data_IF_142295168972
#
_entry.id   IF_142295168972
#
_cell.length_a   1.000
_cell.length_b   1.000
_cell.length_c   1.000
_cell.angle_alpha   90.00
_cell.angle_beta   90.00
_cell.angle_gamma   90.00
#
_symmetry.space_group_name_H-M   'P 1'
#
loop_
_entity.id
_entity.type
_entity.pdbx_description
1 polymer ?
#
# COMPACT_ATOMS: atom_id res chain seq x y z
N UNK A 1 39.11 -30.31 -16.45
CA UNK A 1 37.45 -30.15 -16.53
C UNK A 1 36.74 -29.79 -14.97
N UNK A 2 37.14 -28.70 -14.39
CA UNK A 2 36.33 -28.40 -13.30
C UNK A 2 34.76 -28.17 -12.96
N UNK A 3 33.68 -29.12 -12.23
CA UNK A 3 32.83 -28.75 -12.92
C UNK A 3 32.11 -28.39 -11.69
N UNK A 4 31.74 -26.78 -11.49
CA UNK A 4 30.90 -26.15 -10.34
C UNK A 4 29.77 -26.36 -10.84
N UNK A 5 29.48 -27.10 -9.27
CA UNK A 5 28.28 -27.07 -9.16
C UNK A 5 27.22 -26.46 -8.29
N UNK A 6 26.34 -25.83 -8.75
CA UNK A 6 25.61 -24.54 -8.47
C UNK A 6 24.71 -25.05 -7.79
N UNK A 7 24.66 -24.98 -6.30
CA UNK A 7 23.42 -25.42 -5.31
C UNK A 7 22.78 -23.88 -5.32
N UNK A 8 21.55 -24.39 -5.89
CA UNK A 8 20.30 -23.25 -5.56
C UNK A 8 19.94 -23.39 -4.12
N UNK A 9 19.91 -22.42 -3.00
CA UNK A 9 19.27 -22.86 -1.87
C UNK A 9 17.74 -21.79 -2.06
N UNK A 10 17.10 -22.85 -2.18
CA UNK A 10 15.80 -22.05 -1.79
C UNK A 10 15.65 -22.22 -0.19
N UNK A 11 14.93 -20.60 0.03
CA UNK A 11 14.97 -20.31 1.98
C UNK A 11 13.11 -21.11 1.64
N UNK A 12 13.37 -22.35 2.49
CA UNK A 12 12.33 -23.20 3.22
C UNK A 12 11.63 -22.02 4.51
N UNK A 13 10.27 -21.60 4.15
CA UNK A 13 10.01 -20.99 5.92
C UNK A 13 9.05 -21.88 6.30
N UNK A 14 9.13 -23.14 7.58
CA UNK A 14 8.84 -24.02 8.37
C UNK A 14 7.02 -23.55 8.56
N UNK A 15 5.67 -24.41 7.65
CA UNK A 15 4.79 -23.82 7.97
C UNK A 15 4.18 -24.46 9.37
N UNK A 16 4.78 -25.05 10.53
CA UNK A 16 4.20 -26.09 11.22
C UNK A 16 5.31 -25.44 12.55
N UNK A 17 5.04 -25.39 13.53
CA UNK A 17 5.16 -24.99 15.18
C UNK A 17 5.58 -26.17 15.94
N UNK A 18 6.83 -26.72 16.29
CA UNK A 18 7.18 -27.97 16.98
C UNK A 18 6.55 -27.85 18.46
N UNK A 19 5.86 -28.33 19.07
CA UNK A 19 4.79 -28.36 20.13
C UNK A 19 5.39 -29.63 20.92
N UNK A 20 5.72 -29.38 22.19
CA UNK A 20 6.36 -30.13 23.23
C UNK A 20 5.31 -30.32 24.60
N UNK A 21 5.15 -31.39 24.97
CA UNK A 21 3.98 -31.56 26.60
C UNK A 21 4.78 -32.57 27.26
N UNK A 22 3.69 -32.54 28.28
CA UNK A 22 4.44 -33.25 28.93
C UNK A 22 2.66 -34.20 29.55
N UNK A 23 2.45 -35.28 29.43
CA UNK A 23 1.31 -35.40 30.06
C UNK A 23 1.48 -36.52 31.29
N UNK A 24 0.32 -36.75 31.95
CA UNK A 24 -0.08 -36.99 33.67
C UNK A 24 -1.59 -37.64 33.14
N UNK A 25 -1.65 -38.41 34.46
CA UNK A 25 -3.12 -39.17 35.09
C UNK A 25 -3.67 -38.07 35.61
N UNK A 26 -4.34 -38.20 36.45
CA UNK A 26 -5.33 -38.32 37.50
C UNK A 26 -4.50 -38.08 38.83
N UNK A 27 -3.56 -38.94 38.60
CA UNK A 27 -2.64 -38.56 39.99
C UNK A 27 -1.21 -37.84 39.73
N UNK A 28 -1.80 -36.96 38.80
CA UNK A 28 -0.27 -36.02 38.24
C UNK A 28 1.04 -37.06 38.22
N UNK A 29 0.81 -38.46 37.83
CA UNK A 29 1.84 -38.98 38.07
C UNK A 29 2.26 -39.22 35.96
N UNK A 30 3.03 -39.59 35.36
CA UNK A 30 3.58 -39.55 34.07
C UNK A 30 2.56 -41.19 33.41
N UNK A 31 1.69 -40.73 32.41
CA UNK A 31 1.08 -41.58 31.61
C UNK A 31 2.15 -42.26 31.04
N UNK A 32 1.83 -44.19 31.33
CA UNK A 32 2.38 -44.94 30.91
C UNK A 32 2.89 -45.52 29.00
N UNK A 33 4.21 -45.23 28.78
CA UNK A 33 4.68 -45.60 27.78
C UNK A 33 3.59 -46.02 26.99
N UNK A 34 3.35 -45.12 24.99
CA UNK A 34 2.68 -45.86 24.62
C UNK A 34 2.24 -44.97 23.44
N UNK A 35 1.14 -45.50 22.54
CA UNK A 35 0.65 -44.59 21.34
C UNK A 35 -0.74 -44.02 21.81
N UNK A 36 -0.66 -42.59 21.67
CA UNK A 36 -1.89 -42.07 21.97
C UNK A 36 -2.26 -41.11 20.91
N UNK A 37 -3.68 -40.77 20.92
CA UNK A 37 -4.24 -40.23 19.74
C UNK A 37 -4.49 -38.51 20.21
N UNK A 38 -3.79 -37.82 20.41
CA UNK A 38 -4.17 -36.38 20.65
C UNK A 38 -4.60 -35.70 19.89
N UNK A 39 -5.39 -34.89 20.23
CA UNK A 39 -5.82 -33.70 19.10
C UNK A 39 -6.11 -32.22 19.34
N UNK A 40 -5.22 -31.50 18.72
CA UNK A 40 -4.66 -30.58 19.27
C UNK A 40 -5.73 -29.20 18.35
N UNK A 41 -6.38 -28.18 18.96
CA UNK A 41 -7.62 -27.32 18.44
C UNK A 41 -7.09 -25.59 18.64
N UNK A 42 -7.42 -24.72 18.04
CA UNK A 42 -7.50 -23.12 18.34
C UNK A 42 -8.49 -22.55 18.52
N UNK A 43 -8.61 -21.73 19.38
CA UNK A 43 -10.03 -21.50 19.79
C UNK A 43 -9.45 -19.68 20.14
N UNK A 44 -10.72 -19.18 19.59
CA UNK A 44 -10.83 -17.19 19.80
C UNK A 44 -11.29 -17.13 21.04
N UNK A 45 -11.73 -17.71 22.44
CA UNK A 45 -11.78 -17.93 23.63
C UNK A 45 -11.63 -19.20 24.61
N UNK A 46 -11.70 -19.00 25.94
CA UNK A 46 -11.03 -19.92 27.14
C UNK A 46 -11.47 -21.11 26.99
N UNK A 47 -12.63 -21.50 26.25
CA UNK A 47 -13.12 -22.72 27.00
C UNK A 47 -13.93 -23.57 25.63
N UNK A 48 -14.46 -24.64 25.46
CA UNK A 48 -15.28 -24.98 24.42
C UNK A 48 -16.41 -24.71 23.88
N UNK A 49 -17.24 -23.47 24.68
CA UNK A 49 -18.33 -22.60 24.32
C UNK A 49 -17.96 -21.79 23.09
N UNK A 50 -16.96 -21.46 22.75
CA UNK A 50 -16.32 -20.36 22.02
C UNK A 50 -16.05 -21.03 20.38
N UNK A 51 -15.69 -19.96 19.09
CA UNK A 51 -15.04 -20.75 18.35
C UNK A 51 -14.06 -21.28 18.24
N UNK A 52 -14.38 -23.03 17.59
CA UNK A 52 -12.51 -23.60 17.04
C UNK A 52 -12.44 -22.70 15.52
N UNK A 53 -11.25 -22.52 15.12
CA UNK A 53 -10.80 -21.84 14.37
C UNK A 53 -9.81 -23.26 13.58
N UNK A 54 -8.95 -23.82 13.95
CA UNK A 54 -8.59 -25.40 13.52
C UNK A 54 -8.01 -26.26 14.32
N UNK A 55 -8.55 -27.63 13.78
CA UNK A 55 -7.86 -28.42 14.42
C UNK A 55 -6.80 -29.36 13.53
N UNK A 56 -6.42 -30.47 14.84
CA UNK A 56 -5.53 -31.33 14.15
C UNK A 56 -5.23 -32.35 14.91
N UNK A 57 -5.71 -33.81 14.59
CA UNK A 57 -5.37 -34.96 15.27
C UNK A 57 -4.35 -36.16 14.57
N UNK A 58 -3.49 -36.12 15.29
CA UNK A 58 -2.44 -37.10 15.69
C UNK A 58 -2.17 -38.36 16.60
N UNK A 59 -1.24 -39.30 15.92
CA UNK A 59 -0.93 -40.04 17.17
C UNK A 59 0.31 -40.28 17.19
N UNK A 60 0.69 -39.94 18.81
CA UNK A 60 1.79 -39.99 19.30
C UNK A 60 2.26 -40.49 19.93
N UNK A 61 3.56 -41.03 19.84
CA UNK A 61 4.27 -41.84 20.99
C UNK A 61 4.63 -40.96 22.19
N UNK A 62 4.07 -41.16 23.37
CA UNK A 62 4.46 -40.35 24.37
C UNK A 62 5.43 -41.50 25.74
N UNK A 63 6.54 -41.28 25.88
CA UNK A 63 7.80 -41.68 26.96
C UNK A 63 8.02 -41.06 27.51
N UNK A 64 7.96 -41.58 28.83
CA UNK A 64 7.72 -40.85 30.61
C UNK A 64 7.04 -39.73 30.30
N UNK A 65 6.10 -39.96 30.02
CA UNK A 65 4.31 -39.06 30.29
C UNK A 65 5.26 -37.83 29.31
N UNK A 66 6.34 -37.65 28.44
CA UNK A 66 7.03 -36.62 27.28
C UNK A 66 6.18 -36.87 26.03
N UNK A 67 6.24 -36.04 25.09
CA UNK A 67 6.20 -35.87 24.11
C UNK A 67 6.21 -34.77 23.17
N UNK A 68 6.67 -35.04 21.72
CA UNK A 68 6.99 -33.60 20.85
C UNK A 68 6.16 -33.92 19.57
N UNK A 69 5.33 -32.88 18.81
CA UNK A 69 4.75 -32.99 17.70
C UNK A 69 4.97 -31.73 16.92
N UNK A 70 5.00 -31.83 15.55
CA UNK A 70 4.93 -30.88 14.55
C UNK A 70 3.42 -30.39 14.41
N UNK A 71 2.75 -28.91 14.78
CA UNK A 71 1.33 -28.39 14.59
C UNK A 71 1.18 -27.75 13.48
N UNK A 72 0.45 -27.61 12.37
CA UNK A 72 -0.01 -26.66 11.21
C UNK A 72 0.02 -27.60 10.07
N UNK A 73 0.05 -27.29 8.82
CA UNK A 73 -0.20 -25.81 8.55
C UNK A 73 -1.61 -24.93 9.07
N UNK A 74 -1.29 -23.84 9.79
CA UNK A 74 -2.20 -22.85 9.87
C UNK A 74 -3.08 -22.08 8.99
N UNK A 75 -4.15 -22.01 9.35
CA UNK A 75 -5.10 -21.11 8.11
C UNK A 75 -4.82 -19.69 7.72
N UNK A 76 -4.50 -19.21 6.76
CA UNK A 76 -4.31 -17.60 7.12
C UNK A 76 -5.23 -16.86 8.11
N UNK A 77 -6.58 -16.83 8.58
CA UNK A 77 -7.23 -16.29 9.14
C UNK A 77 -7.16 -16.75 10.23
N UNK A 78 -6.01 -17.27 10.89
CA UNK A 78 -5.22 -17.48 12.45
C UNK A 78 -4.38 -15.75 12.25
N UNK A 79 -4.57 -15.14 12.55
CA UNK A 79 -3.85 -13.65 13.00
C UNK A 79 -2.77 -13.58 13.54
N UNK A 80 -3.22 -14.01 15.02
CA UNK A 80 -2.32 -14.20 16.51
C UNK A 80 -2.18 -12.52 16.46
N UNK A 81 -3.12 -12.08 16.50
CA UNK A 81 -3.06 -10.30 16.40
C UNK A 81 -4.00 -9.94 17.96
N UNK A 82 -4.91 -11.07 18.35
CA UNK A 82 -5.61 -11.43 19.40
C UNK A 82 -5.44 -12.21 20.29
N UNK A 83 -6.04 -13.03 21.54
CA UNK A 83 -5.34 -13.64 22.29
C UNK A 83 -6.27 -14.84 21.82
N UNK A 84 -5.38 -16.24 21.57
CA UNK A 84 -5.89 -17.35 21.07
C UNK A 84 -5.81 -18.12 22.22
N UNK A 85 -5.89 -19.45 22.39
CA UNK A 85 -6.15 -20.60 23.56
C UNK A 85 -5.85 -22.14 22.52
N UNK A 86 -5.00 -22.87 23.06
CA UNK A 86 -5.04 -24.12 22.62
C UNK A 86 -5.74 -25.27 23.20
N UNK A 87 -6.62 -25.68 22.71
CA UNK A 87 -7.57 -27.50 22.99
C UNK A 87 -6.49 -28.41 22.79
N UNK A 88 -6.81 -28.95 24.14
CA UNK A 88 -5.77 -30.43 23.40
C UNK A 88 -7.07 -31.52 24.22
N UNK A 89 -7.19 -32.73 23.35
CA UNK A 89 -7.89 -33.73 23.76
C UNK A 89 -6.65 -35.24 23.54
N UNK A 90 -7.27 -36.04 24.22
CA UNK A 90 -6.52 -37.39 24.49
C UNK A 90 -7.01 -38.34 24.25
N UNK A 91 -6.73 -39.57 22.92
CA UNK A 91 -8.20 -40.30 23.12
C UNK A 91 -9.48 -39.81 22.66
N UNK A 92 -9.52 -38.67 22.42
CA UNK A 92 -11.14 -38.65 22.15
C UNK A 92 -12.01 -37.85 23.38
N UNK A 93 -10.91 -37.95 24.23
CA UNK A 93 -11.85 -37.65 25.81
C UNK A 93 -11.82 -36.01 26.22
N UNK A 94 -11.97 -35.83 27.29
CA UNK A 94 -12.68 -34.36 27.52
C UNK A 94 -11.36 -33.37 27.51
N UNK A 95 -11.50 -32.10 27.31
CA UNK A 95 -9.92 -31.13 26.96
C UNK A 95 -9.74 -31.17 28.28
N UNK A 96 -8.19 -31.25 28.04
CA UNK A 96 -7.34 -30.72 28.90
C UNK A 96 -7.44 -29.25 29.19
N UNK A 97 -7.28 -28.90 30.73
CA UNK A 97 -7.69 -27.60 30.97
C UNK A 97 -6.25 -26.96 32.07
N UNK A 98 -6.10 -26.00 32.20
CA UNK A 98 -5.55 -25.33 33.42
C UNK A 98 -6.67 -24.44 34.27
N UNK A 99 -6.83 -24.25 35.03
CA UNK A 99 -7.46 -23.47 35.81
C UNK A 99 -9.01 -23.53 35.35
N UNK A 100 -9.12 -24.70 35.03
CA UNK A 100 -11.49 -24.63 34.13
C UNK A 100 -11.01 -23.86 32.72
N UNK A 101 -9.79 -23.41 32.09
CA UNK A 101 -9.95 -22.99 30.81
C UNK A 101 -8.74 -23.25 29.85
N UNK A 102 -8.69 -23.37 28.65
CA UNK A 102 -7.88 -23.95 27.53
C UNK A 102 -7.03 -22.70 28.08
N UNK A 103 -5.18 -23.74 27.10
CA UNK A 103 -3.94 -23.22 27.09
C UNK A 103 -4.02 -21.65 26.58
N UNK A 104 -3.50 -20.51 27.06
CA UNK A 104 -3.93 -19.18 26.64
C UNK A 104 -2.03 -19.35 25.58
N UNK A 105 -2.24 -19.11 24.33
CA UNK A 105 -0.59 -18.64 23.54
C UNK A 105 -0.23 -17.31 24.80
N UNK A 106 1.15 -17.47 25.22
CA UNK A 106 1.80 -16.25 26.10
C UNK A 106 3.29 -16.31 25.44
N UNK A 107 3.63 -16.86 24.31
CA UNK A 107 4.62 -15.88 23.29
C UNK A 107 4.60 -16.76 21.71
N UNK A 108 5.42 -15.99 21.00
CA UNK A 108 6.11 -16.13 20.02
C UNK A 108 5.08 -16.83 18.69
N UNK A 109 3.90 -17.14 18.55
CA UNK A 109 3.62 -17.94 17.31
C UNK A 109 3.26 -16.77 15.99
N UNK A 110 3.78 -15.25 16.42
CA UNK A 110 3.67 -14.43 15.41
C UNK A 110 5.05 -14.69 14.66
N UNK A 111 5.48 -15.62 14.84
CA UNK A 111 7.48 -15.64 13.56
C UNK A 111 7.12 -16.55 12.77
N UNK A 112 5.59 -17.15 12.66
CA UNK A 112 4.85 -17.62 11.13
C UNK A 112 4.69 -16.71 10.46
N UNK A 113 4.27 -15.38 10.65
CA UNK A 113 4.59 -14.32 9.94
C UNK A 113 5.70 -14.24 8.97
N UNK A 114 6.67 -14.52 8.92
CA UNK A 114 7.91 -14.72 8.06
C UNK A 114 7.94 -14.52 6.95
N UNK A 115 6.08 -15.34 6.31
CA UNK A 115 6.26 -15.96 5.04
C UNK A 115 5.28 -14.47 4.85
N UNK A 116 4.56 -13.58 5.59
CA UNK A 116 3.93 -12.34 5.24
C UNK A 116 5.10 -10.90 5.40
N UNK A 117 6.20 -11.54 6.08
CA UNK A 117 6.96 -10.82 5.86
C UNK A 117 8.37 -10.76 4.97
N UNK A 118 7.94 -11.63 4.27
CA UNK A 118 9.02 -12.64 2.92
C UNK A 118 9.44 -11.51 2.21
N UNK A 119 9.59 -10.96 1.57
CA UNK A 119 10.09 -9.58 0.46
C UNK A 119 8.31 -9.01 0.19
N UNK A 120 8.23 -8.56 -0.77
CA UNK A 120 7.00 -8.39 -1.42
C UNK A 120 7.61 -9.32 -3.42
N UNK A 121 6.40 -9.93 -3.21
CA UNK A 121 6.56 -10.83 -4.39
C UNK A 121 6.15 -9.36 -5.71
N UNK A 122 7.07 -9.90 -6.35
CA UNK A 122 7.58 -9.24 -7.86
C UNK A 122 7.31 -9.82 -8.87
N UNK A 123 6.50 -9.10 -10.02
CA UNK A 123 5.87 -10.05 -11.28
C UNK A 123 6.32 -8.64 -11.67
N UNK A 124 6.76 -9.14 -13.07
CA UNK A 124 6.66 -8.72 -14.44
C UNK A 124 5.72 -8.84 -15.39
N UNK A 125 4.81 -8.08 -15.91
CA UNK A 125 3.87 -8.49 -16.81
C UNK A 125 4.33 -7.65 -18.20
N UNK A 126 3.61 -7.97 -19.97
CA UNK A 126 3.86 -7.35 -20.65
C UNK A 126 2.48 -7.42 -21.65
N UNK A 127 0.89 -7.67 -21.24
CA UNK A 127 0.30 -8.44 -21.40
C UNK A 127 -1.07 -8.47 -20.40
N UNK A 128 -2.29 -8.06 -20.61
CA UNK A 128 -3.26 -8.26 -19.59
C UNK A 128 -3.21 -9.36 -19.08
N UNK A 129 -3.28 -8.84 -17.46
CA UNK A 129 -3.49 -10.05 -15.99
C UNK A 129 -4.74 -9.29 -15.17
N UNK A 130 -4.59 -10.37 -14.47
CA UNK A 130 -5.90 -10.09 -13.35
C UNK A 130 -4.99 -10.35 -12.10
N UNK A 131 -4.97 -9.31 -10.97
CA UNK A 131 -4.40 -9.03 -10.05
C UNK A 131 -4.30 -10.87 -8.64
N UNK A 132 -3.86 -11.50 -8.12
CA UNK A 132 -3.91 -12.18 -7.75
C UNK A 132 -3.26 -12.32 -6.42
N UNK A 133 -3.55 -13.65 -5.61
CA UNK A 133 -2.98 -13.42 -3.93
C UNK A 133 -1.31 -13.73 -4.28
N UNK A 134 -0.70 -13.96 -4.78
CA UNK A 134 0.70 -14.12 -5.42
C UNK A 134 1.06 -12.88 -6.05
N UNK A 135 0.34 -11.72 -6.00
CA UNK A 135 1.31 -10.43 -6.67
C UNK A 135 1.10 -9.19 -5.56
N UNK A 136 2.33 -8.68 -5.04
CA UNK A 136 2.34 -7.32 -3.99
C UNK A 136 2.89 -6.61 -4.73
N UNK A 137 3.57 -6.33 -5.71
CA UNK A 137 4.52 -5.29 -6.60
C UNK A 137 3.93 -6.25 -8.37
N UNK A 138 3.32 -5.33 -8.92
CA UNK A 138 3.43 -5.89 -10.54
C UNK A 138 3.98 -4.75 -11.56
N UNK A 139 4.89 -5.00 -12.17
CA UNK A 139 5.39 -4.06 -12.98
C UNK A 139 5.24 -4.40 -14.48
N UNK A 140 4.71 -3.11 -14.58
CA UNK A 140 3.70 -3.53 -16.10
C UNK A 140 4.07 -2.85 -17.21
N UNK A 141 4.31 -3.30 -18.45
CA UNK A 141 4.52 -2.89 -19.75
C UNK A 141 3.83 -3.35 -20.90
N UNK A 142 4.33 -3.01 -22.10
CA UNK A 142 3.16 -3.11 -23.08
C UNK A 142 1.70 -2.58 -23.13
N UNK A 143 0.74 -2.34 -23.98
CA UNK A 143 -0.47 -1.51 -24.01
C UNK A 143 -1.00 -2.90 -23.22
N UNK A 144 -1.09 -3.01 -22.02
CA UNK A 144 -1.32 -3.93 -20.76
C UNK A 144 -2.53 -3.29 -19.99
N UNK A 145 -3.88 -4.10 -19.98
CA UNK A 145 -4.89 -3.79 -18.84
C UNK A 145 -4.70 -4.83 -17.68
N UNK A 146 -4.36 -4.13 -16.70
CA UNK A 146 -4.22 -4.62 -14.86
C UNK A 146 -5.92 -4.50 -14.73
N UNK A 147 -6.74 -6.00 -14.42
CA UNK A 147 -7.85 -6.16 -13.73
C UNK A 147 -7.67 -6.41 -12.39
N UNK A 148 -8.63 -5.21 -11.71
CA UNK A 148 -8.38 -5.14 -10.35
C UNK A 148 -9.70 -6.44 -9.86
N UNK A 149 -9.13 -7.74 -8.88
CA UNK A 149 -10.06 -8.84 -8.66
C UNK A 149 -11.16 -8.35 -7.71
N UNK A 150 -12.30 -9.10 -7.14
CA UNK A 150 -13.43 -8.95 -6.65
C UNK A 150 -13.04 -8.24 -5.31
N UNK A 151 -13.73 -7.40 -4.73
CA UNK A 151 -12.65 -6.72 -3.74
C UNK A 151 -13.06 -7.23 -2.75
N UNK A 152 -14.11 -8.12 -2.55
CA UNK A 152 -15.09 -8.98 -1.25
C UNK A 152 -13.66 -10.37 -0.96
N UNK A 153 -12.87 -10.78 -1.69
CA UNK A 153 -11.60 -11.73 -1.64
C UNK A 153 -10.97 -11.65 -1.32
N UNK A 154 -10.38 -10.51 -1.38
CA UNK A 154 -8.77 -9.39 -1.03
C UNK A 154 -9.28 -8.17 0.09
N UNK A 155 -9.93 -8.69 0.71
CA UNK A 155 -9.79 -7.76 1.96
C UNK A 155 -8.87 -7.17 2.65
N UNK A 156 -8.32 -6.25 2.87
CA UNK A 156 -7.01 -5.75 3.34
C UNK A 156 -5.73 -5.71 2.54
N UNK A 157 -6.26 -6.61 1.59
CA UNK A 157 -5.05 -6.76 0.46
C UNK A 157 -4.51 -5.67 -0.12
N UNK A 158 -3.23 -5.28 -0.11
CA UNK A 158 -2.58 -4.36 -0.81
C UNK A 158 -1.73 -4.15 -1.84
N UNK A 159 -2.03 -3.90 -3.06
CA UNK A 159 -1.03 -4.06 -4.00
C UNK A 159 -0.74 -3.05 -4.67
N UNK A 160 0.96 -3.11 -5.16
CA UNK A 160 1.39 -1.87 -5.99
C UNK A 160 1.46 -2.41 -7.54
N UNK A 161 1.05 -1.42 -8.60
CA UNK A 161 1.48 -1.02 -9.76
C UNK A 161 2.26 -0.58 -10.74
N UNK A 162 3.33 -0.73 -10.77
CA UNK A 162 4.32 0.40 -11.53
C UNK A 162 4.64 0.10 -13.18
N UNK A 163 4.21 1.20 -14.12
CA UNK A 163 4.55 0.80 -15.24
C UNK A 163 6.19 1.42 -15.39
N UNK A 164 6.76 0.34 -16.25
CA UNK A 164 7.77 0.24 -16.14
C UNK A 164 8.54 0.78 -17.62
N UNK A 165 7.80 0.63 -19.03
CA UNK A 165 8.04 1.35 -20.10
C UNK A 165 7.95 2.76 -20.74
N UNK A 166 8.42 3.34 -21.31
CA UNK A 166 8.44 4.80 -21.71
C UNK A 166 7.30 4.88 -23.19
N UNK A 167 6.81 3.78 -23.65
CA UNK A 167 6.43 4.22 -25.25
C UNK A 167 4.33 3.66 -24.91
N UNK A 168 4.04 3.08 -24.44
CA UNK A 168 2.87 2.55 -24.10
C UNK A 168 2.38 2.99 -22.93
N UNK A 169 0.76 2.65 -23.21
CA UNK A 169 -0.25 3.05 -21.90
C UNK A 169 -0.81 1.55 -20.79
N UNK A 170 -0.49 1.90 -20.08
CA UNK A 170 -0.75 1.15 -18.70
C UNK A 170 -2.26 1.51 -18.08
N UNK A 171 -3.41 0.67 -18.40
CA UNK A 171 -4.77 0.78 -18.05
C UNK A 171 -5.00 0.04 -16.45
N UNK A 172 -6.14 0.53 -15.82
CA UNK A 172 -6.29 -0.07 -14.67
C UNK A 172 -7.90 -0.49 -14.67
N UNK A 173 -8.22 -1.48 -14.27
CA UNK A 173 -9.88 -1.58 -14.69
C UNK A 173 -10.47 -2.66 -13.09
N UNK A 174 -11.65 -2.39 -12.60
CA UNK A 174 -12.11 -2.75 -11.40
C UNK A 174 -13.13 -4.11 -12.59
N UNK A 175 -14.08 -4.77 -11.97
CA UNK A 175 -15.17 -5.53 -12.42
C UNK A 175 -16.43 -5.09 -11.36
N UNK A 176 -17.44 -6.01 -12.10
CA UNK A 176 -18.59 -5.87 -11.37
C UNK A 176 -18.76 -4.53 -11.12
N UNK A 177 -18.92 -3.38 -11.76
CA UNK A 177 -19.33 -2.44 -10.87
C UNK A 177 -18.55 -1.68 -9.47
N UNK A 178 -17.76 -2.22 -9.07
CA UNK A 178 -16.64 -1.82 -7.81
C UNK A 178 -15.83 -0.89 -8.61
N UNK A 179 -15.82 0.03 -7.51
CA UNK A 179 -15.33 1.51 -7.82
C UNK A 179 -14.19 2.01 -7.23
N UNK A 180 -12.54 2.52 -7.73
CA UNK A 180 -11.72 2.96 -7.01
C UNK A 180 -12.01 4.14 -6.54
N UNK A 181 -11.65 4.58 -5.64
CA UNK A 181 -12.35 6.05 -5.09
C UNK A 181 -13.49 6.70 -5.39
N UNK A 182 -13.99 5.41 -5.13
CA UNK A 182 -15.77 6.16 -5.47
C UNK A 182 -16.44 6.29 -6.74
N UNK A 183 -15.54 6.03 -7.83
CA UNK A 183 -15.04 5.92 -9.40
C UNK A 183 -15.57 4.27 -9.86
N UNK A 184 -16.78 4.42 -10.62
CA UNK A 184 -16.63 3.13 -11.24
C UNK A 184 -15.59 2.98 -12.72
N UNK A 185 -14.77 1.91 -12.53
CA UNK A 185 -13.78 1.77 -13.34
C UNK A 185 -13.98 0.50 -14.20
N UNK A 186 -14.86 0.11 -13.94
CA UNK A 186 -15.35 -1.19 -14.88
C UNK A 186 -16.12 -1.29 -16.01
N UNK A 187 -16.66 -0.21 -16.64
CA UNK A 187 -17.06 -0.21 -17.73
C UNK A 187 -16.75 1.29 -19.12
N UNK A 188 -15.71 0.68 -19.20
CA UNK A 188 -15.09 1.90 -20.48
C UNK A 188 -14.83 3.10 -20.47
N UNK A 189 -13.84 2.79 -18.97
CA UNK A 189 -13.15 4.28 -18.40
C UNK A 189 -12.05 4.22 -17.50
N UNK A 190 -11.19 3.01 -17.92
CA UNK A 190 -10.00 2.70 -17.37
C UNK A 190 -8.89 4.07 -16.77
N UNK A 191 -8.76 3.77 -15.26
CA UNK A 191 -7.28 4.42 -15.28
C UNK A 191 -6.67 4.73 -15.98
N UNK A 192 -5.60 4.97 -16.43
CA UNK A 192 -4.55 5.19 -17.14
C UNK A 192 -3.65 5.36 -16.60
N UNK A 193 -2.37 4.94 -16.92
CA UNK A 193 -0.81 5.53 -16.35
C UNK A 193 -0.13 5.42 -17.67
N UNK A 194 0.61 6.73 -18.20
CA UNK A 194 1.31 7.27 -19.22
C UNK A 194 2.36 7.13 -19.22
N UNK A 195 3.00 7.62 -17.95
CA UNK A 195 4.19 8.35 -17.96
C UNK A 195 5.16 7.03 -17.07
N UNK A 196 6.53 7.00 -17.95
CA UNK A 196 7.78 5.54 -16.87
C UNK A 196 7.54 5.91 -15.90
N UNK A 197 7.35 4.95 -15.34
CA UNK A 197 7.98 4.89 -13.70
C UNK A 197 6.32 5.65 -12.79
N UNK A 198 5.73 5.69 -13.39
CA UNK A 198 4.40 5.49 -12.41
C UNK A 198 3.79 4.99 -12.11
N UNK A 199 3.87 4.66 -10.37
CA UNK A 199 2.80 3.80 -10.13
C UNK A 199 2.34 4.08 -9.05
N UNK A 200 0.54 3.77 -8.63
CA UNK A 200 -0.25 3.75 -7.59
C UNK A 200 -0.16 1.98 -6.86
N UNK A 201 -0.59 2.51 -5.84
CA UNK A 201 -1.14 1.34 -4.96
C UNK A 201 -2.53 1.41 -4.78
N UNK A 202 -3.21 -0.15 -4.28
CA UNK A 202 -4.55 0.23 -4.03
C UNK A 202 -4.89 -1.15 -3.08
N UNK A 203 -5.53 -0.47 -2.44
CA UNK A 203 -6.04 -1.50 -1.07
C UNK A 203 -8.07 -1.85 -1.06
N UNK A 204 -8.31 -3.38 -0.95
CA UNK A 204 -9.64 -3.69 -1.13
C UNK A 204 -10.23 -3.14 0.40
N UNK A 205 -10.84 -2.70 0.70
CA UNK A 205 -12.03 -2.65 2.28
C UNK A 205 -13.23 -3.72 1.83
N UNK A 206 -12.89 -4.75 0.78
CA UNK A 206 -14.01 -6.08 0.81
C UNK A 206 -14.94 -5.55 -0.02
N UNK A 207 -15.36 -4.21 -0.39
CA UNK A 207 -16.50 -3.92 -1.07
C UNK A 207 -16.50 -2.88 -2.26
N UNK A 208 -14.90 -1.99 -2.26
CA UNK A 208 -14.21 -1.38 -3.20
C UNK A 208 -12.94 -1.01 -2.76
N UNK A 209 -12.06 -0.50 -3.91
CA UNK A 209 -10.79 -0.27 -4.07
C UNK A 209 -10.13 1.00 -3.78
N UNK A 210 -9.50 1.51 -3.05
CA UNK A 210 -8.76 2.75 -2.91
C UNK A 210 -7.35 2.58 -3.31
N UNK A 211 -7.14 3.70 -3.69
CA UNK A 211 -5.63 3.96 -4.00
C UNK A 211 -5.41 4.51 -2.69
N UNK A 212 -3.47 4.14 -2.42
CA UNK A 212 -3.31 4.71 -1.59
C UNK A 212 -1.94 5.19 -1.58
N UNK A 213 -1.34 6.58 -1.24
CA UNK A 213 0.13 7.13 -1.77
C UNK A 213 -0.93 8.76 -2.33
N UNK A 214 0.13 9.23 -2.89
CA UNK A 214 -0.23 10.73 -3.67
C UNK A 214 -0.82 10.83 -4.30
N UNK A 215 -2.47 11.29 -4.33
CA UNK A 215 -3.33 11.22 -5.82
C UNK A 215 -2.88 12.85 -5.96
N UNK A 216 -3.08 12.76 -7.52
CA UNK A 216 -3.37 13.92 -8.25
C UNK A 216 -4.77 14.87 -7.66
N UNK A 217 -5.41 14.62 -7.18
CA UNK A 217 -6.59 14.88 -6.44
C UNK A 217 -6.17 15.89 -4.94
N UNK A 218 -5.17 15.57 -4.76
CA UNK A 218 -4.64 15.63 -3.81
C UNK A 218 -4.08 17.05 -3.36
N UNK A 219 -3.48 17.55 -4.53
CA UNK A 219 -3.34 18.68 -5.40
C UNK A 219 -5.00 19.79 -5.16
N UNK A 220 -5.14 20.55 -4.54
CA UNK A 220 -6.49 20.89 -4.40
C UNK A 220 -6.66 22.33 -5.67
N UNK A 221 -5.96 21.92 -6.93
CA UNK A 221 -6.24 22.89 -8.09
C UNK A 221 -7.19 22.75 -8.84
N UNK A 222 -8.72 23.24 -9.02
CA UNK A 222 -9.62 22.55 -9.97
C UNK A 222 -9.17 23.05 -11.30
N UNK A 223 -9.91 22.94 -12.24
CA UNK A 223 -9.63 22.76 -13.64
C UNK A 223 -9.81 23.88 -14.28
N UNK A 224 -10.61 24.91 -13.48
CA UNK A 224 -10.22 26.61 -13.65
C UNK A 224 -9.06 27.03 -13.41
N UNK A 225 -8.55 26.83 -11.82
CA UNK A 225 -7.33 27.37 -11.57
C UNK A 225 -6.13 27.02 -12.29
N UNK A 226 -5.90 25.07 -13.13
CA UNK A 226 -5.44 25.00 -13.93
C UNK A 226 -5.21 25.54 -15.21
N UNK A 227 -6.37 26.09 -15.69
CA UNK A 227 -6.62 26.88 -17.15
C UNK A 227 -6.24 28.64 -17.00
N UNK A 228 -5.90 28.86 -15.72
CA UNK A 228 -5.36 30.32 -15.42
C UNK A 228 -3.82 30.30 -15.61
N UNK A 229 -3.22 28.71 -15.89
CA UNK A 229 -1.83 28.34 -16.18
C UNK A 229 -1.49 27.93 -17.76
N UNK A 230 -2.23 28.01 -18.37
CA UNK A 230 -2.26 26.68 -19.68
C UNK A 230 -1.26 27.81 -20.86
N UNK A 231 -1.16 29.61 -20.28
CA UNK A 231 -0.82 29.95 -21.24
C UNK A 231 0.97 30.32 -20.43
N UNK A 232 1.64 29.10 -19.66
CA UNK A 232 2.82 29.41 -18.86
C UNK A 232 3.56 28.69 -19.92
N UNK A 233 4.14 29.42 -20.67
CA UNK A 233 5.58 28.92 -21.30
C UNK A 233 7.14 28.85 -21.44
N UNK A 234 7.13 29.36 -20.04
CA UNK A 234 8.49 29.14 -18.91
C UNK A 234 8.04 29.30 -17.57
N UNK A 235 9.39 29.55 -17.07
CA UNK A 235 9.13 29.66 -15.33
C UNK A 235 8.43 30.96 -15.28
N UNK A 236 7.43 30.85 -14.63
CA UNK A 236 6.57 31.89 -13.94
C UNK A 236 7.66 33.49 -13.71
N UNK A 237 8.78 33.53 -13.41
CA UNK A 237 9.59 34.09 -12.84
C UNK A 237 9.37 35.16 -14.59
N UNK A 238 10.20 34.40 -15.44
CA UNK A 238 10.90 35.14 -16.24
C UNK A 238 9.45 35.45 -17.75
N UNK A 239 8.17 35.20 -17.15
CA UNK A 239 6.84 35.39 -17.51
C UNK A 239 6.79 37.03 -17.11
N UNK A 240 6.68 36.88 -15.89
CA UNK A 240 6.75 38.44 -15.02
C UNK A 240 7.51 39.09 -15.29
N UNK A 241 8.70 38.55 -15.42
CA UNK A 241 9.92 39.80 -15.91
C UNK A 241 9.69 40.14 -17.20
N UNK A 242 9.25 39.72 -18.06
CA UNK A 242 9.11 40.13 -19.62
C UNK A 242 7.86 41.01 -19.76
N UNK A 243 6.93 40.77 -18.70
CA UNK A 243 5.34 42.21 -18.81
C UNK A 243 6.43 43.56 -18.13
N UNK A 244 7.20 43.32 -17.13
CA UNK A 244 7.95 44.32 -16.80
C UNK A 244 8.72 44.88 -17.63
N UNK A 245 9.81 44.63 -18.38
CA UNK A 245 10.45 44.76 -19.37
C UNK A 245 9.96 45.71 -20.79
N UNK A 246 8.41 45.31 -20.81
CA UNK A 246 8.07 46.01 -21.98
C UNK A 246 8.04 47.34 -22.02
N UNK A 247 8.10 48.28 -21.09
CA UNK A 247 7.83 49.95 -21.13
C UNK A 247 9.05 50.52 -21.55
N UNK A 248 8.48 51.19 -22.96
CA UNK A 248 9.86 51.60 -23.45
C UNK A 248 9.68 53.15 -24.10
N UNK A 249 10.54 54.14 -24.16
CA UNK A 249 9.97 54.84 -24.94
C UNK A 249 9.83 56.05 -23.50
N UNK A 250 8.70 57.43 -23.38
CA UNK A 250 8.25 58.31 -22.68
C UNK A 250 7.93 57.83 -21.12
N UNK A 251 7.26 56.20 -21.79
CA UNK A 251 6.16 55.74 -20.62
C UNK A 251 7.53 55.41 -19.68
N UNK A 252 8.46 54.88 -19.88
CA UNK A 252 9.63 54.71 -18.72
C UNK A 252 10.09 55.82 -17.71
N UNK A 253 9.96 56.76 -17.90
CA UNK A 253 9.79 57.93 -16.63
C UNK A 253 8.55 57.94 -15.64
N UNK A 254 7.16 57.92 -16.35
CA UNK A 254 6.32 57.73 -15.57
C UNK A 254 6.83 56.45 -14.60
N UNK A 255 6.96 55.68 -15.07
CA UNK A 255 7.41 54.26 -14.00
C UNK A 255 8.04 54.18 -12.79
N UNK A 256 8.94 55.13 -12.95
CA UNK A 256 10.32 55.07 -11.91
C UNK A 256 10.02 56.33 -10.65
N UNK A 257 9.62 57.55 -11.06
CA UNK A 257 9.20 58.69 -10.19
C UNK A 257 8.59 59.83 -10.19
N UNK A 258 8.00 60.45 -9.12
CA UNK A 258 6.90 61.48 -9.73
C UNK A 258 7.73 62.16 -10.11
N UNK A 259 6.73 63.21 -11.06
CA UNK A 259 7.86 64.86 -11.10
C UNK A 259 7.20 65.86 -10.97
N UNK A 260 8.13 66.78 -10.51
CA UNK A 260 7.61 68.27 -9.74
C UNK A 260 6.40 68.19 -10.46
N UNK A 261 5.08 69.06 -9.33
CA UNK A 261 3.85 69.03 -9.53
C UNK A 261 3.85 70.78 -9.68
N UNK A 262 2.69 70.63 -10.72
CA UNK A 262 2.82 72.58 -11.12
C UNK A 262 3.25 72.74 -12.09
N UNK A 263 4.22 72.27 -13.01
CA UNK A 263 5.15 72.39 -14.39
C UNK A 263 4.19 71.73 -15.46
N UNK A 264 4.88 72.40 -16.48
CA UNK A 264 4.45 71.61 -17.86
C UNK A 264 4.93 70.68 -18.08
N UNK A 265 4.67 70.08 -18.76
CA UNK A 265 5.41 68.39 -19.15
C UNK A 265 5.69 68.69 -20.83
N UNK A 266 7.36 68.38 -21.17
CA UNK A 266 8.09 68.12 -22.43
C UNK A 266 8.49 66.93 -22.67
N UNK A 267 8.87 66.68 -23.60
CA UNK A 267 9.90 65.81 -24.00
C UNK A 267 11.11 66.26 -24.10
N UNK A 268 11.99 65.64 -23.71
CA UNK A 268 13.50 65.61 -23.26
C UNK A 268 14.28 65.51 -24.83
N UNK A 269 15.51 65.61 -25.06
CA UNK A 269 16.46 64.87 -25.66
C UNK A 269 16.18 63.70 -25.89
N UNK A 270 16.27 62.58 -25.12
CA UNK A 270 16.00 61.18 -25.13
C UNK A 270 14.75 60.73 -25.25
N UNK A 271 13.71 61.79 -25.91
CA UNK A 271 12.50 61.24 -26.04
C UNK A 271 11.47 61.38 -25.00
N UNK A 272 12.00 61.39 -23.30
CA UNK A 272 11.54 61.10 -22.31
C UNK A 272 10.79 62.33 -21.84
N UNK A 273 9.65 61.78 -20.91
CA UNK A 273 8.87 63.27 -20.59
C UNK A 273 9.72 63.82 -19.21
N UNK A 274 9.83 64.66 -19.24
CA UNK A 274 10.48 65.99 -18.20
C UNK A 274 9.89 66.37 -17.73
N UNK A 275 9.87 67.72 -16.42
CA UNK A 275 9.65 69.03 -15.95
C UNK A 275 10.02 69.83 -16.86
N UNK A 276 8.92 70.65 -17.20
CA UNK A 276 9.43 71.85 -18.01
C UNK A 276 10.24 72.81 -17.19
N UNK A 277 11.09 74.03 -17.75
CA UNK A 277 11.04 75.09 -17.16
C UNK A 277 10.21 76.17 -16.39
N UNK A 278 8.91 75.85 -17.83
CA UNK A 278 7.83 76.54 -17.44
C UNK A 278 6.65 76.27 -16.28
N UNK A 279 6.48 77.14 -15.59
CA UNK A 279 5.92 76.66 -14.39
C UNK A 279 4.36 77.02 -14.73
N UNK A 280 3.09 76.37 -13.85
CA UNK A 280 1.70 76.59 -14.11
C UNK A 280 0.94 77.86 -14.21
N UNK A 281 1.88 79.05 -13.60
CA UNK A 281 1.67 80.10 -13.37
C UNK A 281 1.98 80.69 -14.95
N UNK A 282 3.00 80.19 -15.33
CA UNK A 282 3.36 80.76 -16.87
C UNK A 282 2.47 80.54 -17.75
N UNK A 283 1.65 78.83 -17.41
CA UNK A 283 0.66 78.43 -18.22
C UNK A 283 -0.68 79.22 -18.36
N UNK A 284 -0.80 79.62 -17.25
CA UNK A 284 -2.61 80.27 -17.20
C UNK A 284 -3.34 79.50 -15.69
#
# INVERSE_FOLDING_TARGET
MYLFLSTTVYAFVPSNVNFQGFLTDINNEAVTDGNYTVTFSIWDGENETHNELWEDTQTLFVERGVYSTALGPFPYSLTFAEQYYLGIQVNGGNYLKIDNHFIPFTSTWTAFRANTSGGRLVKSISSDYTLSHNDDIVLASGNTTIKLPQASNFKGRLFTIKKIDNTNTLSIVSINGETLNNTDISNGTPLTMNGQYNDMSVISNGTSWFSIGFSMTDFPLSEQQISYLENVSSNIQDQLNAKQVSITGAASTITSSDLATGRALISDGSGKIAVSSVTSTELG
#
